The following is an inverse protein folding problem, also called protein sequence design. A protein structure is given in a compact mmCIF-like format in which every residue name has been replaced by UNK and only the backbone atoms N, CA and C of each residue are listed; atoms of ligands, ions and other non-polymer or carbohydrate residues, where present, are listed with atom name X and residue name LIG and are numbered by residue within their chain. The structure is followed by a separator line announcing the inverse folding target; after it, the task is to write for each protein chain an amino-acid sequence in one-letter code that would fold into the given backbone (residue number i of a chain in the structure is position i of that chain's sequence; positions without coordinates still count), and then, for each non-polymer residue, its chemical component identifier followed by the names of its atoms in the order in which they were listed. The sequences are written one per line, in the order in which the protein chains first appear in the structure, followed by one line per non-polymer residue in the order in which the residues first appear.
data_IF_975186614758
#
_entry.id   IF_975186614758
#
_cell.length_a   1.000
_cell.length_b   1.000
_cell.length_c   1.000
_cell.angle_alpha   90.00
_cell.angle_beta   90.00
_cell.angle_gamma   90.00
#
_symmetry.space_group_name_H-M   'P 1'
#
loop_
_entity.id
_entity.type
_entity.pdbx_description
1 polymer ?
#
# COMPACT_ATOMS: atom_id res chain seq x y z
N UNK A 1 7.72 4.81 -12.06
CA UNK A 1 7.89 5.70 -11.32
C UNK A 1 7.68 5.98 -10.23
N UNK A 2 8.20 6.16 -9.11
CA UNK A 2 7.42 6.15 -7.70
C UNK A 2 6.68 7.53 -7.37
N UNK A 3 5.09 7.72 -7.20
CA UNK A 3 4.43 8.36 -6.94
C UNK A 3 4.44 9.18 -5.61
N UNK A 4 4.79 10.69 -6.06
CA UNK A 4 5.50 11.41 -5.48
C UNK A 4 3.94 11.92 -4.29
N UNK A 5 4.05 11.61 -3.17
CA UNK A 5 2.54 11.70 -2.05
C UNK A 5 3.28 13.29 -1.38
N UNK A 6 4.38 13.61 -1.07
CA UNK A 6 4.39 14.50 -0.23
C UNK A 6 5.26 15.57 -0.96
N UNK A 7 5.02 17.06 -0.37
CA UNK A 7 6.29 18.39 -0.57
C UNK A 7 6.54 18.92 0.42
N UNK A 8 8.15 18.80 0.47
CA UNK A 8 8.45 19.18 1.56
C UNK A 8 8.74 20.82 1.36
N UNK A 9 8.48 21.84 2.94
CA UNK A 9 8.27 23.34 2.28
C UNK A 9 9.01 23.62 3.12
N UNK A 10 10.65 23.94 2.97
CA UNK A 10 11.84 24.31 3.86
C UNK A 10 11.37 26.03 4.98
N UNK A 11 12.38 25.88 5.65
CA UNK A 11 12.13 27.52 6.43
C UNK A 11 11.38 27.27 7.54
N UNK A 12 11.10 28.05 8.49
CA UNK A 12 10.36 28.56 9.70
C UNK A 12 9.09 28.67 8.76
N UNK A 13 8.57 27.37 9.88
CA UNK A 13 6.38 27.68 9.35
C UNK A 13 6.50 26.58 8.21
N UNK A 14 7.77 25.92 8.24
CA UNK A 14 7.86 25.47 6.87
C UNK A 14 6.93 23.60 7.24
N UNK A 15 7.28 22.70 6.73
CA UNK A 15 7.00 21.45 7.00
C UNK A 15 6.65 20.36 5.92
N UNK A 16 5.75 19.36 6.04
CA UNK A 16 5.09 18.28 4.93
C UNK A 16 3.24 19.01 4.18
N UNK A 17 3.51 18.67 2.84
CA UNK A 17 1.86 18.89 2.82
C UNK A 17 1.50 17.67 1.35
N UNK A 18 0.64 17.26 1.80
CA UNK A 18 0.32 16.09 0.70
C UNK A 18 0.01 17.03 -0.64
N UNK A 19 0.17 16.16 -1.59
CA UNK A 19 0.42 16.55 -2.77
C UNK A 19 -0.76 16.20 -3.93
N UNK A 20 -1.46 14.92 -3.62
CA UNK A 20 -2.72 14.89 -3.82
C UNK A 20 -4.08 15.20 -2.56
N UNK A 21 -5.39 14.89 -3.20
CA UNK A 21 -6.13 14.87 -2.11
C UNK A 21 -6.36 13.29 -1.76
N UNK A 22 -6.40 13.42 -0.01
CA UNK A 22 -7.19 12.37 0.80
C UNK A 22 -7.99 11.13 0.21
N UNK A 23 -8.50 11.56 -0.35
CA UNK A 23 -9.37 10.57 -1.28
C UNK A 23 -8.47 9.48 -2.42
N UNK A 24 -7.86 10.82 -3.33
CA UNK A 24 -7.02 9.91 -3.96
C UNK A 24 -5.80 9.05 -3.70
N UNK A 25 -5.33 9.07 -2.39
CA UNK A 25 -4.01 8.07 -2.01
C UNK A 25 -4.89 7.13 -1.52
N UNK A 26 -4.48 5.63 -1.59
CA UNK A 26 -5.24 4.56 -1.43
C UNK A 26 -4.22 4.08 -0.14
N UNK A 27 -4.31 3.30 0.54
CA UNK A 27 -3.62 2.49 1.37
C UNK A 27 -2.99 1.52 0.61
N UNK A 28 -3.00 0.91 -0.31
CA UNK A 28 -1.75 0.39 -1.00
C UNK A 28 -0.36 1.80 -1.81
N UNK A 29 -1.47 2.50 -2.25
CA UNK A 29 0.25 3.57 -2.53
C UNK A 29 0.61 4.11 -1.47
N UNK A 30 0.18 4.24 -0.40
CA UNK A 30 0.92 4.45 0.77
C UNK A 30 1.90 3.33 0.98
N UNK A 31 1.55 1.72 1.15
CA UNK A 31 2.46 0.63 1.62
C UNK A 31 3.43 0.71 0.55
N UNK A 32 3.42 1.01 -1.13
CA UNK A 32 4.31 0.66 -2.31
C UNK A 32 5.18 1.74 -2.19
N UNK A 33 4.84 3.73 -1.61
CA UNK A 33 5.96 4.65 -1.02
C UNK A 33 6.66 4.24 -0.52
N UNK A 34 6.23 3.05 0.72
CA UNK A 34 6.99 3.06 2.22
C UNK A 34 8.39 1.98 1.66
N UNK A 35 7.53 0.68 1.43
CA UNK A 35 8.10 -0.64 1.22
C UNK A 35 8.47 -0.90 -0.20
N UNK A 36 7.94 -0.23 -0.97
CA UNK A 36 8.28 -0.72 -2.35
C UNK A 36 7.10 -1.63 -2.86
N UNK A 37 7.20 -1.36 -4.70
CA UNK A 37 6.27 -2.41 -5.20
C UNK A 37 6.26 -3.73 -5.37
N UNK A 38 8.14 -4.60 -4.60
CA UNK A 38 8.06 -5.59 -4.63
C UNK A 38 7.76 -6.32 -3.09
N UNK A 39 6.81 -5.52 -2.39
CA UNK A 39 6.89 -6.08 -0.94
C UNK A 39 5.61 -7.25 -0.99
N UNK A 40 4.78 -7.12 -2.15
CA UNK A 40 3.81 -8.42 -2.14
C UNK A 40 3.96 -9.17 -3.06
N UNK A 41 5.07 -9.28 -4.12
CA UNK A 41 5.69 -10.25 -4.94
C UNK A 41 6.64 -11.65 -4.07
N UNK A 42 6.46 -11.07 -2.78
CA UNK A 42 7.19 -12.35 -1.89
C UNK A 42 6.16 -13.54 -1.88
N UNK A 43 6.18 -14.77 -2.09
CA UNK A 43 6.00 -16.20 -1.52
C UNK A 43 5.31 -15.96 0.04
N UNK A 44 4.11 -16.15 1.05
CA UNK A 44 3.86 -16.54 2.29
C UNK A 44 5.11 -17.50 2.83
N UNK A 45 5.34 -18.33 1.92
CA UNK A 45 6.13 -19.85 1.99
C UNK A 45 7.78 -19.45 2.27
N UNK A 46 8.24 -18.03 1.92
CA UNK A 46 9.35 -17.38 2.10
C UNK A 46 10.24 -17.97 0.75
N UNK A 47 9.64 -18.19 -0.26
CA UNK A 47 9.78 -18.14 -1.79
C UNK A 47 10.37 -16.97 -2.26
N UNK A 48 11.38 -16.39 -3.08
CA UNK A 48 11.61 -15.81 -3.53
C UNK A 48 10.58 -14.76 -4.51
N UNK A 49 9.77 -15.62 -4.83
CA UNK A 49 8.62 -14.67 -6.03
C UNK A 49 7.37 -15.88 -5.98
N UNK A 50 6.17 -15.20 -5.65
CA UNK A 50 5.38 -16.11 -5.73
C UNK A 50 4.44 -15.62 -7.33
N UNK A 51 4.89 -17.23 -8.18
CA UNK A 51 4.71 -16.82 -9.74
C UNK A 51 3.94 -18.09 -10.20
N UNK A 52 3.23 -18.00 -10.97
CA UNK A 52 2.38 -18.70 -11.57
C UNK A 52 3.38 -20.21 -12.80
N UNK A 53 4.24 -19.89 -12.73
CA UNK A 53 5.34 -20.76 -13.47
C UNK A 53 6.40 -21.83 -12.79
N UNK A 54 6.12 -21.21 -11.33
CA UNK A 54 6.61 -22.38 -10.27
C UNK A 54 6.32 -22.24 -8.99
N UNK A 55 4.86 -22.76 -9.22
CA UNK A 55 3.83 -22.74 -7.90
C UNK A 55 4.72 -23.49 -7.08
N UNK A 56 3.92 -23.03 -5.39
CA UNK A 56 4.31 -23.75 -4.63
C UNK A 56 3.17 -24.23 -4.03
N UNK A 57 3.15 -25.38 -3.06
CA UNK A 57 2.18 -25.84 -2.82
C UNK A 57 0.56 -25.63 -2.19
N UNK A 58 0.93 -24.43 -1.90
CA UNK A 58 -0.17 -23.51 -1.40
C UNK A 58 -0.68 -22.08 -2.43
N UNK A 59 0.38 -22.41 -3.66
CA UNK A 59 -0.40 -21.48 -4.29
C UNK A 59 -1.35 -20.60 -4.99
N UNK A 60 -2.49 -21.73 -5.24
CA UNK A 60 -3.38 -21.03 -5.22
C UNK A 60 -4.42 -20.85 -4.62
N UNK A 61 -4.44 -21.21 -3.71
CA UNK A 61 -5.12 -20.75 -2.07
C UNK A 61 -4.30 -19.22 -1.15
N UNK A 62 -2.94 -19.29 -1.67
CA UNK A 62 -2.59 -17.73 -1.43
C UNK A 62 -2.51 -16.46 -2.57
N UNK A 63 -2.66 -17.52 -3.72
CA UNK A 63 -2.64 -16.10 -4.80
C UNK A 63 -4.49 -15.56 -4.54
N UNK A 64 -5.23 -16.53 -4.43
CA UNK A 64 -6.68 -15.87 -4.12
C UNK A 64 -6.94 -15.02 -2.57
N UNK A 65 -6.13 -14.82 -1.67
CA UNK A 65 -5.96 -14.56 -0.28
C UNK A 65 -5.20 -12.99 -0.79
N UNK A 66 -4.65 -13.42 -1.38
CA UNK A 66 -3.00 -12.27 -1.69
C UNK A 66 -4.41 -10.87 -2.52
N UNK A 67 -4.95 -11.34 -3.59
CA UNK A 67 -5.73 -10.56 -4.30
C UNK A 67 -6.22 -9.80 -4.27
N UNK A 68 -7.36 -10.93 -2.80
CA UNK A 68 -8.50 -10.41 -2.06
C UNK A 68 -7.74 -9.38 -1.19
N UNK A 69 -6.74 -8.91 -0.58
CA UNK A 69 -6.06 -8.68 0.39
C UNK A 69 -5.95 -7.08 -0.57
N UNK A 70 -4.90 -7.38 -1.30
CA UNK A 70 -4.64 -6.47 -2.36
C UNK A 70 -6.03 -5.26 -2.83
N UNK A 71 -6.97 -5.87 -3.47
CA UNK A 71 -8.43 -5.31 -3.47
C UNK A 71 -8.48 -4.68 -2.50
N UNK A 72 -8.97 -5.18 -1.44
CA UNK A 72 -9.10 -4.16 0.11
C UNK A 72 -8.57 -3.39 0.46
N UNK A 73 -7.17 -3.18 0.19
CA UNK A 73 -5.95 -2.18 0.89
C UNK A 73 -6.19 -1.28 -0.71
N UNK A 74 -6.43 -1.80 -2.13
CA UNK A 74 -6.69 -0.64 -3.10
C UNK A 74 -7.66 0.55 -2.76
N UNK A 75 -9.10 -0.29 -2.12
CA UNK A 75 -10.22 -0.09 -2.15
C UNK A 75 -10.07 1.59 -1.06
N UNK A 76 -9.22 1.54 0.29
CA UNK A 76 -9.38 2.00 1.38
C UNK A 76 -8.35 3.67 0.76
N UNK A 77 -9.45 4.83 1.24
CA UNK A 77 -8.25 5.67 1.44
C UNK A 77 -8.08 6.39 2.31
N UNK A 78 -6.76 7.44 2.37
CA UNK A 78 -6.23 7.96 3.06
C UNK A 78 -7.55 9.11 3.95
N UNK A 79 -8.53 9.21 3.26
CA UNK A 79 -9.29 10.52 3.68
C UNK A 79 -10.35 9.40 4.93
N UNK A 80 -11.03 8.46 4.41
CA UNK A 80 -11.85 7.07 5.13
C UNK A 80 -10.76 6.66 6.43
N UNK A 81 -9.38 6.55 6.50
CA UNK A 81 -8.67 5.91 7.70
C UNK A 81 -8.47 6.70 8.36
N UNK A 82 -8.05 8.47 8.02
CA UNK A 82 -8.13 9.88 8.81
C UNK A 82 -9.51 9.48 10.04
N UNK A 83 -11.08 9.36 9.28
CA UNK A 83 -12.27 9.66 9.65
C UNK A 83 -12.28 8.54 10.73
N UNK A 84 -12.18 7.04 10.42
CA UNK A 84 -11.94 6.02 11.27
C UNK A 84 -11.18 6.01 12.62
N UNK A 85 -9.49 6.96 12.32
CA UNK A 85 -8.91 6.88 13.71
C UNK A 85 -10.04 7.96 14.63
N UNK A 86 -10.32 9.04 14.11
CA UNK A 86 -10.86 10.28 15.15
C UNK A 86 -12.33 9.73 15.82
N UNK A 87 -12.90 8.60 14.90
CA UNK A 87 -13.90 7.85 15.76
C UNK A 87 -13.60 7.06 17.13
N UNK A 88 -12.34 6.75 17.01
CA UNK A 88 -11.74 5.62 18.14
C UNK A 88 -10.88 6.43 18.85
N UNK A 89 -11.15 7.91 19.17
CA UNK A 89 -10.20 8.46 20.36
C UNK A 89 -11.96 9.10 20.75
#
# INVERSE_FOLDING_TARGET
MAKKFLTAIPGPGGGYRLNDHPKDVSLYDIIVAVDGDKMFDRCIMGLSKCSDDKPCPIHTTWKKLKESMLEEMKSKDLEELMKAVEKKR
#
